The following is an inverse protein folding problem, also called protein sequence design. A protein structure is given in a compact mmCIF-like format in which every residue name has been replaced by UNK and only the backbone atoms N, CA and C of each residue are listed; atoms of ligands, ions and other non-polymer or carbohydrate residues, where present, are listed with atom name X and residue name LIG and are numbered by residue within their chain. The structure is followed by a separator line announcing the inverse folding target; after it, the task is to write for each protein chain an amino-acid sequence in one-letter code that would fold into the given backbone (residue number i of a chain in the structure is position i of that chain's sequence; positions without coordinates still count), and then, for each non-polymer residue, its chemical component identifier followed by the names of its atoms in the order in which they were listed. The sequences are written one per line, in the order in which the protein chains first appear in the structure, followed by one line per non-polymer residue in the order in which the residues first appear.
data_IF_914624036803
#
_entry.id   IF_914624036803
#
_cell.length_a   1.000
_cell.length_b   1.000
_cell.length_c   1.000
_cell.angle_alpha   90.00
_cell.angle_beta   90.00
_cell.angle_gamma   90.00
#
_symmetry.space_group_name_H-M   'P 1'
#
loop_
_entity.id
_entity.type
_entity.pdbx_description
1 polymer ?
#
# COMPACT_ATOMS: atom_id res chain seq x y z
N UNK A 1 10.41 13.51 19.29
CA UNK A 1 10.80 13.80 17.82
C UNK A 1 12.08 12.40 17.82
N UNK A 2 11.66 12.15 17.04
CA UNK A 2 12.84 10.74 16.32
C UNK A 2 14.45 11.19 15.98
N UNK A 3 15.05 11.01 16.76
CA UNK A 3 16.29 11.70 16.99
C UNK A 3 17.66 10.68 15.82
N UNK A 4 16.90 9.69 15.63
CA UNK A 4 17.73 8.73 14.93
C UNK A 4 16.56 7.41 14.26
N UNK A 5 17.22 7.18 13.29
CA UNK A 5 15.93 5.70 12.50
C UNK A 5 16.82 5.22 11.04
N UNK A 6 15.97 3.78 11.03
CA UNK A 6 17.29 3.31 10.23
C UNK A 6 16.32 3.10 8.58
N UNK A 7 17.15 3.30 7.50
CA UNK A 7 16.83 3.23 6.47
C UNK A 7 17.33 1.44 5.68
N UNK A 8 16.01 0.82 5.53
CA UNK A 8 16.11 -0.45 5.05
C UNK A 8 16.56 -0.40 3.57
N UNK A 9 17.40 -1.45 2.80
CA UNK A 9 16.96 -1.71 1.23
C UNK A 9 15.78 -2.41 0.93
N UNK A 10 15.87 -2.33 -0.50
CA UNK A 10 14.75 -3.53 -1.03
C UNK A 10 14.29 -4.90 -0.47
N UNK A 11 15.51 -5.41 -0.11
CA UNK A 11 15.66 -6.63 0.58
C UNK A 11 14.93 -7.03 2.12
N UNK A 12 15.04 -5.63 2.75
CA UNK A 12 14.15 -5.12 4.16
C UNK A 12 15.28 -5.51 5.16
N UNK A 13 16.20 -5.41 4.42
CA UNK A 13 18.09 -5.75 5.50
C UNK A 13 18.51 -4.17 5.64
N UNK A 14 18.74 -3.91 7.10
CA UNK A 14 19.54 -2.88 7.54
C UNK A 14 20.74 -2.16 7.42
N UNK A 15 20.44 -1.29 6.34
CA UNK A 15 21.67 -0.72 5.44
C UNK A 15 22.66 0.05 5.80
N UNK A 16 21.46 1.37 6.45
CA UNK A 16 22.08 2.97 6.67
C UNK A 16 21.46 3.47 8.13
N UNK A 17 21.73 3.79 9.09
CA UNK A 17 21.64 4.67 9.98
C UNK A 17 21.84 5.88 9.91
N UNK A 18 20.46 6.86 10.14
CA UNK A 18 20.26 8.20 9.95
C UNK A 18 20.36 8.96 11.28
N UNK A 19 21.03 9.72 11.47
CA UNK A 19 20.70 10.61 12.79
C UNK A 19 20.53 12.45 12.10
N UNK A 20 19.33 13.00 12.73
CA UNK A 20 19.15 14.20 12.66
C UNK A 20 19.95 15.08 13.19
N UNK A 21 20.96 15.63 12.74
CA UNK A 21 21.83 16.99 13.98
C UNK A 21 20.73 18.48 14.27
N UNK A 22 20.24 18.59 12.53
CA UNK A 22 19.33 19.82 12.76
C UNK A 22 18.00 19.54 11.74
N UNK A 23 17.28 20.64 11.55
CA UNK A 23 16.53 20.60 10.72
C UNK A 23 16.45 20.15 9.27
N UNK A 24 18.52 20.98 9.19
CA UNK A 24 19.06 20.78 7.61
C UNK A 24 20.22 19.81 7.17
N UNK A 25 20.23 19.07 8.31
CA UNK A 25 21.41 18.21 8.19
C UNK A 25 21.14 17.00 9.28
N UNK A 26 21.79 15.86 8.31
CA UNK A 26 21.73 14.54 8.61
C UNK A 26 23.29 14.00 8.91
N UNK A 27 23.32 13.13 9.71
CA UNK A 27 24.58 12.06 10.01
C UNK A 27 24.21 10.90 9.08
N UNK A 28 24.71 10.24 8.21
CA UNK A 28 24.74 9.02 7.23
C UNK A 28 25.24 7.96 7.96
N UNK A 29 25.08 7.15 8.98
CA UNK A 29 25.96 5.79 8.94
C UNK A 29 25.68 4.47 8.32
N UNK A 30 26.54 4.02 7.89
CA UNK A 30 26.16 2.35 7.55
C UNK A 30 26.53 1.06 8.21
N UNK A 31 25.75 0.32 8.03
CA UNK A 31 26.04 -0.81 9.00
C UNK A 31 27.40 -1.43 8.70
N UNK A 32 28.33 -2.01 9.67
CA UNK A 32 29.37 -2.49 9.30
C UNK A 32 29.64 -4.46 8.20
N UNK A 33 27.94 -4.48 8.22
CA UNK A 33 27.81 -5.68 6.97
C UNK A 33 27.06 -5.40 6.01
N UNK A 34 27.07 -4.34 5.45
CA UNK A 34 26.21 -3.40 4.07
C UNK A 34 27.51 -3.22 3.37
N UNK A 35 26.56 -2.72 2.14
CA UNK A 35 27.41 -2.11 1.08
C UNK A 35 27.60 -1.06 1.35
N UNK A 36 27.28 -0.49 2.74
CA UNK A 36 27.46 0.81 2.73
C UNK A 36 28.12 1.05 4.17
N UNK A 37 29.21 0.53 4.41
CA UNK A 37 29.63 -0.03 5.85
C UNK A 37 30.76 1.11 6.11
N UNK A 38 31.32 1.53 5.21
CA UNK A 38 32.41 2.69 5.05
C UNK A 38 31.76 4.20 4.81
N UNK A 39 30.16 4.14 4.59
CA UNK A 39 29.92 5.55 4.41
C UNK A 39 29.73 6.19 5.85
N UNK A 40 30.70 6.87 6.00
CA UNK A 40 29.89 7.63 7.28
C UNK A 40 30.15 9.72 6.51
N UNK A 41 28.88 10.06 6.97
CA UNK A 41 28.85 11.47 6.45
C UNK A 41 27.49 12.61 6.74
N UNK A 42 28.36 13.21 6.79
CA UNK A 42 27.11 14.56 6.83
C UNK A 42 26.48 15.05 6.03
N UNK A 43 25.22 14.94 5.39
CA UNK A 43 24.61 15.44 4.06
C UNK A 43 23.14 16.25 4.55
N UNK A 44 22.42 16.52 3.85
CA UNK A 44 21.79 18.06 3.44
C UNK A 44 20.01 17.37 3.13
N UNK A 45 19.04 17.82 3.56
CA UNK A 45 18.03 17.17 3.60
C UNK A 45 17.77 16.52 2.04
N UNK A 46 18.21 17.14 0.98
CA UNK A 46 17.71 17.09 -0.56
C UNK A 46 19.11 16.62 -0.62
N UNK A 47 20.14 16.26 -0.21
CA UNK A 47 20.80 14.89 -0.46
C UNK A 47 20.84 13.79 -0.03
N UNK A 48 20.17 13.51 1.11
CA UNK A 48 19.30 12.46 1.76
C UNK A 48 18.18 11.59 0.75
N UNK A 49 17.64 12.94 0.07
CA UNK A 49 16.51 12.41 -0.47
C UNK A 49 17.22 11.47 -2.10
N UNK A 50 17.96 12.58 -2.43
CA UNK A 50 18.76 11.44 -3.70
C UNK A 50 19.71 10.49 -3.61
N UNK A 51 20.11 10.27 -1.67
CA UNK A 51 20.64 9.03 -1.88
C UNK A 51 19.30 7.80 -1.50
N UNK A 52 18.52 8.10 -0.77
CA UNK A 52 17.52 7.15 -0.63
C UNK A 52 17.06 7.25 -2.12
N UNK A 53 17.18 7.97 -2.86
CA UNK A 53 16.41 7.31 -4.36
C UNK A 53 17.16 6.58 -5.02
N UNK A 54 18.93 6.47 -4.99
CA UNK A 54 19.79 6.51 -5.86
C UNK A 54 19.75 5.00 -5.39
N UNK A 55 19.67 4.87 -4.12
CA UNK A 55 20.13 3.33 -3.44
C UNK A 55 18.62 2.78 -2.98
N UNK A 56 17.66 3.23 -3.46
CA UNK A 56 16.23 2.00 -3.07
C UNK A 56 15.96 2.02 -1.74
N UNK A 57 16.30 3.00 -0.99
CA UNK A 57 16.50 3.23 0.84
C UNK A 57 15.19 3.18 1.40
N UNK A 58 14.55 2.70 1.87
CA UNK A 58 13.34 3.08 2.54
C UNK A 58 13.28 3.35 4.35
N UNK A 59 12.06 4.34 4.56
CA UNK A 59 12.26 3.99 6.29
C UNK A 59 11.71 2.95 6.57
N UNK A 60 11.16 2.48 7.80
CA UNK A 60 9.84 1.15 8.49
C UNK A 60 8.89 1.56 7.82
N UNK A 61 8.54 3.17 7.97
CA UNK A 61 6.92 3.40 7.81
C UNK A 61 6.66 3.65 6.11
N UNK A 62 7.61 4.14 5.47
CA UNK A 62 7.53 3.37 3.94
C UNK A 62 7.65 2.47 3.26
N UNK A 63 7.84 1.60 4.10
CA UNK A 63 7.85 0.00 3.94
C UNK A 63 6.16 -0.56 4.38
N UNK A 64 5.98 -0.38 5.40
CA UNK A 64 4.66 -0.04 5.88
C UNK A 64 3.41 0.21 5.14
N UNK A 65 4.01 1.54 4.91
CA UNK A 65 2.59 2.31 3.68
C UNK A 65 2.44 1.24 2.56
N UNK A 66 4.23 0.74 2.05
CA UNK A 66 3.94 0.30 0.77
C UNK A 66 3.19 -1.57 1.10
N UNK A 67 3.21 -1.62 2.17
CA UNK A 67 2.67 -3.17 2.15
C UNK A 67 0.94 -2.84 3.03
N UNK A 68 0.47 -1.92 3.33
CA UNK A 68 -0.56 -1.55 3.51
C UNK A 68 -1.42 -1.37 2.16
N UNK A 69 -0.98 -0.43 1.23
CA UNK A 69 -1.33 -0.29 -0.22
C UNK A 69 -1.37 -1.16 -1.09
N UNK A 70 -0.27 -2.43 -0.86
CA UNK A 70 -0.81 -3.04 -1.31
C UNK A 70 -1.34 -4.45 -0.81
N UNK A 71 -1.76 -4.56 0.57
CA UNK A 71 -2.84 -5.26 1.26
C UNK A 71 -3.82 -4.42 0.60
N UNK A 72 -4.57 -4.73 -0.56
CA UNK A 72 -5.77 -4.70 -1.05
C UNK A 72 -6.81 -5.69 -0.60
N UNK A 73 -8.01 -5.21 0.98
CA UNK A 73 -8.44 -5.87 1.47
C UNK A 73 -9.22 -7.28 0.50
N UNK A 74 -8.67 -8.59 0.51
CA UNK A 74 -9.38 -9.68 0.20
C UNK A 74 -10.71 -9.90 0.33
N UNK A 75 -11.57 -9.27 -0.98
CA UNK A 75 -12.78 -8.78 -1.61
C UNK A 75 -13.07 -10.72 -1.82
N UNK A 76 -13.76 -11.30 -1.21
CA UNK A 76 -14.56 -12.54 -0.74
C UNK A 76 -15.57 -12.09 -2.10
N UNK A 77 -16.42 -13.74 -2.71
CA UNK A 77 -17.36 -13.47 -3.66
C UNK A 77 -18.43 -13.24 -2.89
N UNK A 78 -18.47 -13.62 -1.12
CA UNK A 78 -19.25 -12.69 -0.25
C UNK A 78 -19.30 -11.48 0.01
N UNK A 79 -18.38 -10.61 -0.19
CA UNK A 79 -18.04 -9.22 -0.33
C UNK A 79 -18.55 -8.87 -0.98
N UNK A 80 -18.71 -9.14 -2.80
CA UNK A 80 -19.20 -9.18 -3.76
C UNK A 80 -20.67 -8.85 -3.87
N UNK A 81 -21.42 -9.87 -3.24
CA UNK A 81 -22.78 -10.45 -3.22
C UNK A 81 -23.60 -9.38 -2.17
N UNK A 82 -22.68 -8.81 -1.19
CA UNK A 82 -23.14 -7.62 -0.25
C UNK A 82 -22.84 -6.51 -0.77
N UNK A 83 -22.07 -5.92 -2.07
CA UNK A 83 -22.02 -5.26 -2.25
C UNK A 83 -22.91 -4.47 -3.75
N UNK A 84 -23.06 -5.95 -4.20
CA UNK A 84 -23.93 -5.79 -5.34
C UNK A 84 -25.40 -5.50 -4.70
N UNK A 85 -25.77 -6.25 -3.35
CA UNK A 85 -27.47 -6.39 -2.37
C UNK A 85 -27.07 -4.31 -2.06
N UNK A 86 -26.23 -4.07 -1.70
CA UNK A 86 -26.76 -2.93 -1.57
C UNK A 86 -26.78 -1.93 -2.67
N UNK A 87 -26.19 -1.74 -3.69
CA UNK A 87 -25.66 -1.15 -4.97
C UNK A 87 -27.44 -1.16 -5.74
N UNK A 88 -27.82 -1.97 -5.52
CA UNK A 88 -29.25 -2.22 -5.99
C UNK A 88 -30.35 -2.20 -5.09
N UNK A 89 -30.13 -1.81 -3.65
CA UNK A 89 -31.35 -1.12 -2.75
C UNK A 89 -30.64 0.29 -2.76
N UNK A 90 -29.66 1.28 -2.52
CA UNK A 90 -29.66 2.24 -2.56
C UNK A 90 -30.26 3.20 -3.33
N UNK A 91 -31.04 3.99 -2.65
CA UNK A 91 -32.08 5.43 -3.05
C UNK A 91 -31.42 6.84 -2.17
N UNK A 92 -31.00 7.19 -3.16
CA UNK A 92 -30.43 8.50 -3.13
C UNK A 92 -31.59 9.91 -2.98
N UNK A 93 -32.04 9.65 -3.49
CA UNK A 93 -33.83 10.32 -4.53
C UNK A 93 -33.25 10.87 -5.85
N UNK A 94 -31.80 11.10 -6.44
CA UNK A 94 -31.48 11.34 -7.36
C UNK A 94 -31.60 9.75 -8.84
N UNK A 95 -32.72 10.10 -9.54
CA UNK A 95 -32.64 8.77 -10.42
C UNK A 95 -31.35 8.51 -10.84
N UNK A 96 -30.69 9.81 -11.77
CA UNK A 96 -29.14 9.37 -12.38
C UNK A 96 -28.50 8.55 -11.64
N UNK A 97 -28.22 8.51 -10.12
CA UNK A 97 -27.85 8.21 -9.29
C UNK A 97 -27.98 6.77 -8.42
N UNK A 98 -29.09 6.68 -8.95
CA UNK A 98 -29.96 5.58 -8.34
C UNK A 98 -29.97 4.74 -10.11
N UNK A 99 -30.18 4.69 -10.93
CA UNK A 99 -29.46 4.37 -11.73
C UNK A 99 -28.08 3.91 -12.35
N UNK A 100 -27.26 4.65 -12.33
CA UNK A 100 -26.01 4.21 -12.04
C UNK A 100 -25.78 2.82 -10.84
N UNK A 101 -26.18 3.38 -9.94
CA UNK A 101 -26.20 2.47 -8.46
C UNK A 101 -26.44 1.06 -8.78
N UNK A 102 -27.96 0.87 -9.29
CA UNK A 102 -28.90 -0.40 -9.65
C UNK A 102 -27.81 -0.51 -10.81
N UNK A 103 -27.40 0.00 -11.96
CA UNK A 103 -26.67 -0.81 -12.92
C UNK A 103 -25.20 -1.46 -12.68
N UNK A 104 -24.35 -0.92 -11.43
CA UNK A 104 -22.98 -1.16 -11.31
C UNK A 104 -23.58 -2.32 -10.12
N UNK A 105 -24.51 -2.67 -9.20
CA UNK A 105 -25.12 -3.81 -8.64
C UNK A 105 -25.24 -4.51 -9.53
N UNK A 106 -26.12 -4.73 -10.41
CA UNK A 106 -26.65 -5.49 -11.62
C UNK A 106 -25.03 -6.21 -11.86
N UNK A 107 -24.57 -5.18 -12.42
CA UNK A 107 -23.32 -6.17 -13.08
C UNK A 107 -22.16 -6.85 -11.82
N UNK A 108 -22.15 -5.88 -11.14
CA UNK A 108 -21.45 -7.23 -9.70
C UNK A 108 -21.99 -8.16 -9.41
N UNK A 109 -23.37 -8.71 -9.12
CA UNK A 109 -24.32 -9.98 -8.98
C UNK A 109 -23.96 -10.81 -10.45
N UNK A 110 -23.80 -10.18 -11.56
CA UNK A 110 -23.59 -11.12 -12.29
C UNK A 110 -22.09 -11.67 -12.11
N UNK A 111 -21.46 -11.22 -11.76
CA UNK A 111 -19.71 -11.44 -11.27
C UNK A 111 -19.99 -12.47 -10.25
N UNK A 112 -20.66 -12.46 -9.90
CA UNK A 112 -21.11 -12.85 -7.89
C UNK A 112 -21.28 -14.38 -9.12
N UNK A 113 -22.85 -14.38 -9.84
CA UNK A 113 -23.43 -15.57 -10.41
C UNK A 113 -22.17 -16.52 -10.97
N UNK A 114 -21.56 -15.74 -12.20
CA UNK A 114 -20.41 -16.46 -12.69
C UNK A 114 -19.48 -17.21 -11.69
N UNK A 115 -19.04 -16.52 -10.93
CA UNK A 115 -18.01 -17.36 -10.14
C UNK A 115 -18.72 -18.44 -8.99
N UNK A 116 -19.95 -18.32 -8.75
CA UNK A 116 -20.57 -19.66 -7.99
C UNK A 116 -20.85 -20.58 -9.03
N UNK A 117 -21.06 -20.19 -10.43
CA UNK A 117 -20.98 -20.75 -11.41
C UNK A 117 -20.18 -22.21 -11.96
N UNK A 118 -18.66 -21.40 -11.40
CA UNK A 118 -17.20 -21.93 -12.07
C UNK A 118 -17.01 -22.72 -10.33
N UNK A 119 -17.56 -23.09 -9.40
CA UNK A 119 -17.39 -23.57 -8.42
C UNK A 119 -16.34 -23.40 -7.21
N UNK A 120 -16.34 -21.68 -7.14
CA UNK A 120 -15.94 -20.78 -6.20
C UNK A 120 -17.14 -21.03 -4.99
N UNK A 121 -16.69 -20.94 -3.36
CA UNK A 121 -17.56 -20.63 -2.42
C UNK A 121 -17.58 -19.11 -2.02
N UNK A 122 -18.19 -18.90 -1.40
CA UNK A 122 -18.57 -17.49 -0.83
C UNK A 122 -17.90 -16.91 -0.05
N UNK A 123 -16.96 -17.65 0.61
CA UNK A 123 -15.69 -17.40 1.65
C UNK A 123 -14.08 -17.17 0.50
N UNK A 124 -13.88 -17.67 -1.15
CA UNK A 124 -13.02 -17.83 -1.83
C UNK A 124 -12.40 -16.34 -2.32
N UNK A 125 -11.74 -16.04 -2.01
CA UNK A 125 -11.06 -14.41 -2.40
C UNK A 125 -11.04 -14.09 -4.00
N UNK A 126 -11.32 -13.13 -4.60
CA UNK A 126 -11.86 -12.94 -5.60
C UNK A 126 -11.25 -11.24 -5.64
N UNK A 127 -10.17 -11.77 -6.92
CA UNK A 127 -9.41 -10.22 -7.52
C UNK A 127 -10.32 -9.22 -8.45
N UNK A 128 -11.14 -8.23 -7.83
CA UNK A 128 -11.84 -7.90 -8.56
C UNK A 128 -10.99 -6.94 -9.52
N UNK A 129 -10.44 -6.61 -10.83
CA UNK A 129 -10.39 -5.35 -11.69
C UNK A 129 -11.20 -4.33 -11.40
N UNK A 130 -10.67 -3.32 -10.67
CA UNK A 130 -11.07 -1.65 -11.01
C UNK A 130 -11.72 -1.76 -12.61
#
# INVERSE_FOLDING_TARGET
MVKEYDLYNAKQLMSVKVKRINIHSYNIKGYPETEFANVYKRVSVEELSKFKKRFNLYTSDEIKKRKEKFRRPNTTVMDLLVKANFNININTGDFEEDNKSEMLGKYQLKQVMDLLSNGKDLSDVVKVAE
#
